data_IF_596499195395
#
_entry.id   IF_596499195395
#
_cell.length_a   1.000
_cell.length_b   1.000
_cell.length_c   1.000
_cell.angle_alpha   90.00
_cell.angle_beta   90.00
_cell.angle_gamma   90.00
#
_symmetry.space_group_name_H-M   'P 1'
#
loop_
_entity.id
_entity.type
_entity.pdbx_description
1 polymer ?
#
# COMPACT_ATOMS: atom_id res chain seq x y z
N UNK A 1 16.48 -11.65 50.27
CA UNK A 1 16.73 -10.22 49.76
C UNK A 1 16.23 -10.66 48.18
N UNK A 2 17.83 -11.66 47.14
CA UNK A 2 17.35 -12.34 45.87
C UNK A 2 15.76 -12.78 45.53
N UNK A 3 15.39 -13.45 45.84
CA UNK A 3 14.49 -14.67 45.90
C UNK A 3 13.15 -13.56 46.23
N UNK A 4 12.72 -12.80 46.67
CA UNK A 4 11.80 -12.15 46.99
C UNK A 4 11.42 -10.80 45.71
N UNK A 5 12.59 -10.47 45.22
CA UNK A 5 12.93 -9.22 44.29
C UNK A 5 12.48 -10.08 43.13
N UNK A 6 13.57 -11.88 42.92
CA UNK A 6 12.79 -12.57 41.65
C UNK A 6 11.28 -12.60 41.38
N UNK A 7 10.77 -13.43 42.40
CA UNK A 7 9.37 -13.83 42.39
C UNK A 7 8.24 -11.99 42.30
N UNK A 8 8.83 -10.83 42.42
CA UNK A 8 8.15 -9.31 42.51
C UNK A 8 8.17 -9.59 40.84
N UNK A 9 9.58 -9.73 40.68
CA UNK A 9 9.73 -9.86 38.85
C UNK A 9 9.40 -9.96 38.06
N UNK A 10 9.19 -11.29 38.32
CA UNK A 10 7.93 -12.67 38.25
C UNK A 10 6.67 -12.26 37.73
N UNK A 11 6.32 -11.64 38.81
CA UNK A 11 4.95 -11.27 38.72
C UNK A 11 4.48 -10.12 38.05
N UNK A 12 5.33 -9.08 38.22
CA UNK A 12 5.09 -8.03 37.20
C UNK A 12 5.27 -8.26 36.00
N UNK A 13 6.42 -9.59 35.39
CA UNK A 13 6.33 -9.55 34.20
C UNK A 13 5.24 -10.31 33.81
N UNK A 14 4.15 -11.45 34.33
CA UNK A 14 3.73 -12.11 34.16
C UNK A 14 2.24 -10.94 33.88
N UNK A 15 2.05 -9.76 34.89
CA UNK A 15 0.87 -9.30 34.58
C UNK A 15 1.25 -8.05 33.17
N UNK A 16 2.17 -7.87 32.92
CA UNK A 16 2.66 -7.43 31.59
C UNK A 16 2.19 -8.26 30.17
N UNK A 17 2.73 -9.46 30.42
CA UNK A 17 1.77 -10.30 29.36
C UNK A 17 0.38 -10.81 29.19
N UNK A 18 0.16 -10.63 30.65
CA UNK A 18 -1.13 -10.98 30.99
C UNK A 18 -2.41 -9.88 30.24
N UNK A 19 -1.71 -8.33 30.71
CA UNK A 19 -1.88 -7.59 30.02
C UNK A 19 -2.28 -6.93 28.58
N UNK A 20 -1.17 -7.28 28.22
CA UNK A 20 -0.46 -7.09 26.66
C UNK A 20 -1.37 -8.52 25.92
N UNK A 21 -1.14 -9.36 26.71
CA UNK A 21 -2.54 -10.55 25.66
C UNK A 21 -4.03 -9.80 25.88
N UNK A 22 -4.56 -9.29 26.61
CA UNK A 22 -5.81 -9.15 27.25
C UNK A 22 -5.72 -8.08 25.66
N UNK A 23 -5.28 -6.91 25.84
CA UNK A 23 -5.16 -5.95 24.54
C UNK A 23 -4.70 -6.46 23.43
N UNK A 24 -4.02 -7.08 22.77
CA UNK A 24 -4.02 -7.72 21.78
C UNK A 24 -5.41 -8.12 21.09
N UNK A 25 -6.03 -9.44 22.38
CA UNK A 25 -7.28 -10.17 22.07
C UNK A 25 -8.33 -9.16 22.03
N UNK A 26 -8.40 -7.90 22.47
CA UNK A 26 -9.66 -6.79 22.59
C UNK A 26 -9.60 -6.09 21.23
N UNK A 27 -8.35 -6.01 20.80
CA UNK A 27 -8.12 -5.01 19.09
C UNK A 27 -7.86 -5.63 18.34
N UNK A 28 -8.31 -6.80 18.67
CA UNK A 28 -8.24 -7.92 17.30
C UNK A 28 -8.98 -7.77 15.98
N UNK A 29 -8.53 -7.69 14.80
CA UNK A 29 -9.28 -7.11 13.84
C UNK A 29 -8.96 -8.05 13.05
N UNK A 30 -9.78 -9.16 12.23
CA UNK A 30 -8.86 -9.47 11.19
C UNK A 30 -9.63 -9.24 10.07
N UNK A 31 -8.34 -9.74 9.04
CA UNK A 31 -8.63 -9.39 7.24
C UNK A 31 -10.10 -9.12 6.96
N UNK A 32 -10.50 -8.49 6.37
CA UNK A 32 -12.05 -8.11 5.47
C UNK A 32 -11.28 -8.33 4.19
N UNK A 33 -12.38 -9.16 3.55
CA UNK A 33 -12.27 -8.95 2.25
C UNK A 33 -12.21 -8.06 1.15
N UNK A 34 -12.01 -8.27 -0.49
CA UNK A 34 -11.88 -7.03 -0.91
C UNK A 34 -13.39 -6.05 -1.27
N UNK A 35 -14.41 -7.24 -0.87
CA UNK A 35 -15.80 -7.21 -1.61
C UNK A 35 -16.26 -6.50 -0.40
N UNK A 36 -15.79 -6.91 1.00
CA UNK A 36 -16.76 -5.83 2.16
C UNK A 36 -16.12 -4.69 1.88
N UNK A 37 -15.03 -4.29 1.26
CA UNK A 37 -14.18 -2.76 1.62
C UNK A 37 -14.47 -2.31 0.67
N UNK A 38 -14.63 -2.33 -0.87
CA UNK A 38 -14.98 -2.20 -2.02
C UNK A 38 -16.20 -0.93 -1.64
N UNK A 39 -17.37 -1.30 -1.30
CA UNK A 39 -17.93 -0.26 -1.16
C UNK A 39 -17.70 0.98 -0.69
N UNK A 40 -16.44 1.04 0.31
CA UNK A 40 -16.44 2.19 1.20
C UNK A 40 -15.23 2.99 0.29
N UNK A 41 -13.83 2.03 0.55
CA UNK A 41 -13.03 2.26 0.05
C UNK A 41 -12.09 2.88 -1.79
N UNK A 42 -13.77 1.81 -2.14
CA UNK A 42 -13.18 1.94 -3.93
C UNK A 42 -14.59 2.74 -4.56
N UNK A 43 -15.02 3.50 -4.30
CA UNK A 43 -15.97 4.70 -5.50
C UNK A 43 -15.55 5.27 -6.04
N UNK A 44 -16.16 5.12 -7.31
CA UNK A 44 -15.79 5.76 -8.25
C UNK A 44 -15.06 7.08 -7.96
N UNK A 45 -13.61 7.20 -8.90
CA UNK A 45 -12.85 6.98 -10.06
C UNK A 45 -12.61 5.60 -9.73
N UNK A 46 -12.18 4.80 -8.84
CA UNK A 46 -11.60 3.19 -8.80
C UNK A 46 -12.00 2.78 -9.45
N UNK A 47 -10.46 1.59 -9.90
CA UNK A 47 -10.80 0.48 -11.23
C UNK A 47 -10.10 -0.36 -10.28
N UNK A 48 -10.03 -1.55 -11.13
CA UNK A 48 -9.74 -2.99 -10.52
C UNK A 48 -8.92 -3.31 -12.25
N UNK A 49 -7.96 -3.38 -12.27
CA UNK A 49 -6.98 -4.12 -13.64
C UNK A 49 -6.33 -5.34 -13.41
N UNK A 50 -6.17 -6.08 -14.37
CA UNK A 50 -5.95 -7.47 -13.94
C UNK A 50 -4.33 -7.40 -14.41
N UNK A 51 -3.26 -7.32 -13.40
CA UNK A 51 -1.62 -7.50 -13.77
C UNK A 51 -1.03 -8.69 -13.45
N UNK A 52 -0.24 -9.56 -14.24
CA UNK A 52 0.54 -10.76 -13.95
C UNK A 52 -0.57 -11.65 -13.08
N UNK A 53 -2.14 -11.77 -13.48
CA UNK A 53 -2.66 -12.69 -12.72
C UNK A 53 -3.71 -12.14 -11.31
N UNK A 54 -2.94 -10.64 -10.81
CA UNK A 54 -3.28 -10.04 -9.83
C UNK A 54 -4.50 -8.66 -9.93
N UNK A 55 -5.48 -8.76 -9.03
CA UNK A 55 -6.14 -7.54 -9.25
C UNK A 55 -5.47 -6.57 -8.86
N UNK A 56 -5.56 -5.43 -9.77
CA UNK A 56 -4.74 -3.79 -9.06
C UNK A 56 -5.54 -2.76 -8.76
N UNK A 57 -5.81 -2.51 -7.40
CA UNK A 57 -6.54 -1.15 -7.49
C UNK A 57 -6.02 -0.25 -7.47
N UNK A 58 -6.90 0.78 -8.65
CA UNK A 58 -5.79 1.93 -8.80
C UNK A 58 -7.26 3.24 -9.14
N UNK A 59 -6.53 4.26 -9.08
CA UNK A 59 -7.40 5.56 -9.84
C UNK A 59 -6.02 6.18 -10.90
N UNK A 60 -7.09 6.83 -12.10
CA UNK A 60 -6.62 7.19 -13.07
C UNK A 60 -7.23 8.38 -13.39
N UNK A 61 -6.50 9.33 -12.88
CA UNK A 61 -7.49 10.70 -12.45
C UNK A 61 -6.82 12.32 -13.37
N UNK A 62 -7.49 12.90 -13.99
CA UNK A 62 -7.08 14.31 -14.78
C UNK A 62 -7.42 14.20 -15.96
N UNK A 63 -6.64 14.84 -16.57
CA UNK A 63 -6.91 14.84 -18.45
C UNK A 63 -5.96 13.98 -19.20
N UNK A 64 -7.50 13.54 -19.89
CA UNK A 64 -6.65 12.01 -20.47
C UNK A 64 -5.56 11.85 -21.41
N UNK A 65 -5.46 13.22 -22.02
CA UNK A 65 -3.92 13.66 -23.34
C UNK A 65 -2.82 13.78 -22.60
N UNK A 66 -2.78 14.23 -21.29
CA UNK A 66 -1.50 13.92 -20.19
C UNK A 66 -0.62 12.81 -20.70
N UNK A 67 0.25 12.67 -21.83
CA UNK A 67 1.34 11.81 -22.54
C UNK A 67 2.17 11.57 -21.60
N UNK A 68 2.66 11.82 -20.18
CA UNK A 68 3.39 11.58 -19.66
C UNK A 68 2.84 11.89 -17.72
N UNK A 69 1.83 11.00 -17.45
CA UNK A 69 1.58 11.41 -16.40
C UNK A 69 1.89 11.13 -15.19
N UNK A 70 1.52 11.64 -13.96
CA UNK A 70 2.39 11.46 -12.97
C UNK A 70 2.02 10.08 -11.72
N UNK A 71 3.05 9.27 -11.60
CA UNK A 71 2.79 8.12 -11.05
C UNK A 71 3.04 8.14 -9.45
N UNK A 72 2.19 8.36 -8.61
CA UNK A 72 1.87 7.77 -7.28
C UNK A 72 2.30 6.66 -6.17
N UNK A 73 3.14 6.26 -5.69
CA UNK A 73 3.49 4.82 -5.27
C UNK A 73 3.62 5.73 -3.63
N UNK A 74 2.51 4.17 -2.45
CA UNK A 74 2.03 5.04 -1.77
C UNK A 74 3.47 4.23 -0.40
N UNK A 75 3.60 4.84 0.89
CA UNK A 75 4.50 3.97 1.82
C UNK A 75 3.87 2.92 2.32
N UNK A 76 4.73 1.93 3.47
CA UNK A 76 4.41 0.97 3.94
C UNK A 76 3.26 1.00 4.95
N UNK A 77 2.46 0.25 4.97
CA UNK A 77 1.01 0.83 5.50
C UNK A 77 -0.08 1.36 5.69
N UNK A 78 0.04 2.14 4.20
CA UNK A 78 -0.91 2.67 3.40
C UNK A 78 -1.48 2.32 2.37
N UNK A 79 -2.32 3.03 1.65
CA UNK A 79 -2.88 2.75 0.22
C UNK A 79 -2.86 4.38 -0.42
N UNK A 80 -3.04 4.01 -1.57
CA UNK A 80 -3.34 5.11 -3.11
C UNK A 80 -4.00 6.44 -2.13
N UNK A 81 -4.73 6.32 -1.31
CA UNK A 81 -5.50 7.36 -0.90
C UNK A 81 -4.86 8.36 0.06
N UNK A 82 -3.30 8.30 0.18
CA UNK A 82 -3.08 8.93 0.91
C UNK A 82 -2.09 9.77 0.04
N UNK A 83 -2.61 9.85 -1.16
CA UNK A 83 -2.13 10.61 -2.32
C UNK A 83 -3.75 11.75 -2.58
N UNK A 84 -4.89 11.63 -1.88
CA UNK A 84 -6.20 12.31 -2.18
C UNK A 84 -5.92 13.73 -1.74
N UNK A 85 -4.99 14.42 -1.30
CA UNK A 85 -5.08 15.91 -1.09
C UNK A 85 -3.88 16.21 -2.49
N UNK A 86 -3.25 15.50 -2.98
CA UNK A 86 -2.19 16.19 -3.86
C UNK A 86 -3.34 16.00 -4.74
N UNK A 87 -3.65 14.63 -5.15
CA UNK A 87 -4.47 14.46 -6.48
C UNK A 87 -5.38 15.57 -7.05
N UNK A 88 -6.52 16.18 -5.45
CA UNK A 88 -7.23 17.41 -5.80
C UNK A 88 -6.26 18.57 -6.65
N UNK A 89 -5.09 18.77 -6.11
CA UNK A 89 -4.69 19.83 -6.98
C UNK A 89 -3.92 19.50 -8.56
N UNK A 90 -3.50 18.28 -8.46
CA UNK A 90 -2.76 17.85 -9.42
C UNK A 90 -2.90 18.16 -10.66
N UNK A 91 -4.63 16.91 -10.68
CA UNK A 91 -5.67 15.95 -11.37
C UNK A 91 -6.24 17.83 -12.30
N UNK A 92 -5.96 18.53 -11.84
CA UNK A 92 -6.57 19.72 -12.78
C UNK A 92 -5.87 20.28 -13.94
N UNK A 93 -4.70 19.59 -13.45
CA UNK A 93 -3.67 19.79 -15.11
C UNK A 93 -2.96 19.00 -15.32
N UNK A 94 -2.93 17.81 -14.51
CA UNK A 94 -1.78 16.42 -14.91
C UNK A 94 -2.60 15.54 -15.43
N UNK A 95 -2.38 14.09 -15.59
CA UNK A 95 -3.33 13.27 -15.91
C UNK A 95 -1.86 12.10 -14.42
N UNK A 96 -2.51 11.81 -13.08
CA UNK A 96 -2.31 11.51 -11.66
C UNK A 96 -2.70 9.91 -11.59
N UNK A 97 -2.13 9.14 -11.73
CA UNK A 97 -2.50 7.43 -11.63
C UNK A 97 -1.50 7.14 -10.17
N UNK A 98 -2.24 6.72 -9.33
CA UNK A 98 -2.27 5.87 -8.22
C UNK A 98 -3.06 4.65 -7.98
N UNK A 99 -1.92 3.83 -7.25
CA UNK A 99 -2.61 2.21 -6.75
C UNK A 99 -2.09 1.45 -5.72
N UNK A 100 -2.66 0.75 -5.25
CA UNK A 100 -2.25 -0.04 -4.11
C UNK A 100 -0.92 -0.75 -4.54
N UNK A 101 0.24 -1.15 -3.80
CA UNK A 101 1.04 -2.10 -3.98
C UNK A 101 0.82 -3.06 -3.42
N UNK A 102 1.32 -4.50 -4.05
CA UNK A 102 1.03 -5.67 -3.61
C UNK A 102 1.60 -5.58 -1.76
N UNK A 103 0.43 -6.25 -0.89
CA UNK A 103 0.56 -6.40 -0.19
C UNK A 103 -0.18 -5.23 0.59
N UNK A 104 -0.66 -4.64 0.41
CA UNK A 104 -1.35 -3.26 0.83
C UNK A 104 -3.09 -3.45 0.14
N UNK A 105 -3.39 -2.39 0.77
CA UNK A 105 -4.97 -1.47 0.26
C UNK A 105 -6.06 -2.61 -0.39
N UNK A 106 -6.15 -2.47 -1.48
CA UNK A 106 -7.49 -3.61 -1.86
C UNK A 106 -6.90 -4.06 -3.51
N UNK A 107 -5.33 -4.22 -3.28
CA UNK A 107 -4.63 -4.82 -4.19
C UNK A 107 -4.64 -6.47 -3.33
N UNK A 108 -4.26 -6.34 -2.08
CA UNK A 108 -3.94 -7.47 -1.37
C UNK A 108 -2.70 -8.11 -1.29
N UNK A 109 -2.35 -9.68 -1.16
CA UNK A 109 -1.50 -9.82 -1.44
C UNK A 109 -0.49 -10.30 -2.32
N UNK A 110 0.69 -10.13 -2.34
CA UNK A 110 1.37 -10.54 -3.97
C UNK A 110 1.10 -11.77 -4.29
N UNK A 111 0.44 -12.09 -5.80
CA UNK A 111 0.36 -13.42 -6.15
C UNK A 111 1.39 -14.54 -6.11
N UNK A 112 2.48 -14.01 -6.26
CA UNK A 112 3.86 -15.40 -5.55
C UNK A 112 3.93 -15.17 -4.45
N UNK A 113 4.10 -14.25 -3.50
CA UNK A 113 4.17 -13.85 -2.07
C UNK A 113 5.82 -13.12 -1.68
N UNK A 114 5.66 -12.74 -3.16
CA UNK A 114 7.48 -11.93 -3.39
C UNK A 114 7.23 -10.60 -3.24
N UNK A 115 7.67 -10.28 -1.83
CA UNK A 115 7.87 -8.21 -1.17
C UNK A 115 9.15 -8.22 -1.63
N UNK A 116 9.96 -8.68 -2.77
CA UNK A 116 11.28 -7.79 -2.76
C UNK A 116 11.22 -6.60 -3.46
N UNK A 117 12.46 -5.22 -3.25
CA UNK A 117 12.59 -4.24 -3.90
C UNK A 117 12.20 -4.74 -5.54
N UNK A 118 12.65 -5.64 -5.86
CA UNK A 118 12.86 -6.17 -7.37
C UNK A 118 11.27 -6.51 -7.89
N UNK A 119 11.06 -7.08 -7.04
CA UNK A 119 9.47 -7.73 -7.33
C UNK A 119 8.53 -6.60 -7.08
N UNK A 120 8.53 -5.54 -6.91
CA UNK A 120 8.27 -4.01 -6.24
C UNK A 120 8.22 -3.35 -8.21
N UNK A 121 9.35 -3.29 -7.87
CA UNK A 121 9.63 -2.53 -9.52
C UNK A 121 9.52 -3.27 -10.67
N UNK A 122 9.42 -4.66 -11.15
CA UNK A 122 9.15 -4.80 -12.11
C UNK A 122 7.57 -4.94 -12.15
N UNK A 123 6.93 -4.84 -10.55
CA UNK A 123 5.34 -4.98 -10.90
C UNK A 123 4.70 -3.55 -11.19
N UNK A 124 5.85 -1.96 -10.97
CA UNK A 124 5.38 -0.88 -11.30
C UNK A 124 5.35 -1.04 -12.86
N UNK A 125 6.19 -1.54 -13.83
CA UNK A 125 6.81 -1.60 -15.17
C UNK A 125 5.23 -2.49 -15.69
N UNK A 126 4.89 -3.44 -15.18
CA UNK A 126 3.78 -4.38 -15.48
C UNK A 126 2.27 -3.50 -15.41
N UNK A 127 2.03 -2.72 -14.38
CA UNK A 127 1.26 -1.82 -14.25
C UNK A 127 1.28 -0.86 -15.47
N UNK A 128 2.54 -0.07 -15.41
CA UNK A 128 2.39 1.04 -16.78
C UNK A 128 2.23 0.61 -17.87
N UNK A 129 2.83 -0.77 -18.08
CA UNK A 129 2.32 -1.41 -19.58
C UNK A 129 1.15 -1.93 -19.42
N UNK A 130 0.74 -2.76 -18.76
CA UNK A 130 -0.71 -2.88 -18.69
C UNK A 130 -1.88 -1.39 -19.45
N UNK A 131 -1.47 -0.42 -18.36
CA UNK A 131 -2.29 0.73 -19.28
C UNK A 131 -1.85 1.42 -20.41
N UNK A 132 -0.58 1.03 -20.83
CA UNK A 132 -0.19 1.10 -22.24
C UNK A 132 0.99 2.60 -22.62
N UNK A 133 1.47 2.41 -20.76
CA UNK A 133 1.89 4.12 -20.52
C UNK A 133 3.59 4.14 -20.58
N UNK A 134 4.06 4.32 -21.87
CA UNK A 134 5.59 4.40 -22.02
C UNK A 134 6.41 5.39 -21.05
N UNK A 135 6.21 6.11 -20.81
CA UNK A 135 6.93 7.24 -20.34
C UNK A 135 5.82 7.84 -19.03
N UNK A 136 6.41 8.23 -17.81
CA UNK A 136 5.30 8.40 -16.53
C UNK A 136 6.66 9.54 -16.01
N UNK A 137 5.83 10.24 -14.89
CA UNK A 137 6.67 11.04 -13.88
C UNK A 137 6.40 10.14 -12.56
N UNK A 138 7.29 9.48 -11.49
CA UNK A 138 7.43 8.73 -10.71
C UNK A 138 7.72 9.20 -9.43
N UNK A 139 6.57 9.15 -8.24
CA UNK A 139 7.39 9.87 -7.41
C UNK A 139 6.55 8.72 -6.17
N UNK A 140 6.84 8.80 -4.92
CA UNK A 140 6.66 8.26 -4.05
C UNK A 140 7.05 8.76 -2.55
N UNK A 141 6.38 7.56 -1.56
CA UNK A 141 6.33 7.78 -0.10
C UNK A 141 7.10 6.62 0.57
N UNK A 142 8.59 6.89 1.43
CA UNK A 142 8.94 6.24 1.89
C UNK A 142 9.18 4.79 1.05
N UNK A 143 8.38 3.38 1.34
CA UNK A 143 8.64 2.35 0.60
C UNK A 143 8.54 2.87 -1.12
N UNK A 144 7.17 3.55 -1.00
CA UNK A 144 7.02 3.89 -2.59
C UNK A 144 8.33 4.39 -3.10
N UNK A 145 9.10 5.70 -2.53
CA UNK A 145 10.48 6.49 -2.88
C UNK A 145 10.84 5.57 -2.88
N UNK A 146 11.72 4.34 -2.58
CA UNK A 146 12.61 3.36 -2.54
C UNK A 146 12.17 2.33 -3.91
N UNK A 147 10.82 2.21 -4.22
CA UNK A 147 10.62 1.57 -5.62
C UNK A 147 10.89 2.89 -6.60
N UNK A 148 10.01 3.68 -6.66
CA UNK A 148 10.32 5.01 -7.53
C UNK A 148 12.04 5.19 -7.70
N UNK A 149 12.57 5.34 -7.14
CA UNK A 149 14.35 5.35 -6.85
C UNK A 149 14.79 4.20 -8.02
N UNK A 150 14.89 2.81 -7.81
CA UNK A 150 15.15 2.04 -8.23
C UNK A 150 14.16 1.80 -9.54
N UNK A 151 13.42 1.92 -9.60
CA UNK A 151 12.27 2.13 -10.94
C UNK A 151 13.16 2.85 -12.46
N UNK A 152 13.42 4.07 -11.81
CA UNK A 152 14.36 4.67 -12.68
C UNK A 152 15.34 4.83 -13.17
N UNK A 153 16.10 3.76 -12.53
CA UNK A 153 17.61 3.58 -12.37
C UNK A 153 17.57 1.93 -13.25
N UNK A 154 16.62 1.67 -13.38
CA UNK A 154 16.52 0.49 -14.14
C UNK A 154 16.75 0.65 -15.83
#
# INVERSE_FOLDING_TARGET
>A
MVTFLMKLITGLIAVVLLLSAGMVAATWEPDRSVEELRERWAPPPSQFIEVGGQFVHLRDEGPRQDTTPIVLLHGTSASLHTWDGWVAELSQTRRVIRFDLPGFGLTGPAADGNYSLAAYVDFVIDVMDTLGIERFVLAGNSLGGSIAWRTTAA
#
